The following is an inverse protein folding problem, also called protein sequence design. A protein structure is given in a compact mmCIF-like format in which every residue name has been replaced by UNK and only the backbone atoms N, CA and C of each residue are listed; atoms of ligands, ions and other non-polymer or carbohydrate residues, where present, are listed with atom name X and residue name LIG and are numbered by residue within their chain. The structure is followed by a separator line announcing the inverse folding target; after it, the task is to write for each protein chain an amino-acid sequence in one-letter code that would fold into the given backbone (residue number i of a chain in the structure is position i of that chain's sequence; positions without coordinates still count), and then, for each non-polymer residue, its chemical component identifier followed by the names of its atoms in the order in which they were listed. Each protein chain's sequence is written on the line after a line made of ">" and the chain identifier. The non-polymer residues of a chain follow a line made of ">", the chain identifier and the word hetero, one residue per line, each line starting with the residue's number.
data_IF_245070356538
#
_entry.id   IF_245070356538
#
_cell.length_a   1.000
_cell.length_b   1.000
_cell.length_c   1.000
_cell.angle_alpha   90.00
_cell.angle_beta   90.00
_cell.angle_gamma   90.00
#
_symmetry.space_group_name_H-M   'P 1'
#
loop_
_entity.id
_entity.type
_entity.pdbx_description
1 polymer ?
#
# COMPACT_ATOMS: atom_id res chain seq x y z
N UNK A 1 -31.66 -18.02 -6.59
CA UNK A 1 -30.22 -18.19 -7.20
C UNK A 1 -29.59 -16.64 -8.02
N UNK A 2 -28.45 -16.42 -7.61
CA UNK A 2 -27.88 -15.79 -8.79
C UNK A 2 -28.08 -14.73 -9.38
N UNK A 3 -28.94 -13.30 -9.32
CA UNK A 3 -28.95 -11.90 -10.08
C UNK A 3 -28.18 -11.23 -9.30
N UNK A 4 -26.59 -11.41 -9.07
CA UNK A 4 -25.66 -10.20 -8.45
C UNK A 4 -24.66 -10.45 -9.77
N UNK A 5 -24.44 -10.87 -10.68
CA UNK A 5 -23.47 -11.56 -11.07
C UNK A 5 -23.59 -10.72 -12.79
N UNK A 6 -24.04 -9.13 -13.27
CA UNK A 6 -23.90 -8.49 -14.02
C UNK A 6 -23.54 -7.28 -13.49
N UNK A 7 -22.66 -6.68 -12.60
CA UNK A 7 -22.10 -5.57 -12.40
C UNK A 7 -20.85 -5.03 -13.15
N UNK A 8 -20.84 -4.42 -14.55
CA UNK A 8 -19.94 -4.09 -14.91
C UNK A 8 -18.84 -3.45 -14.51
N UNK A 9 -18.70 -2.88 -13.39
CA UNK A 9 -18.08 -2.45 -12.42
C UNK A 9 -17.27 -3.60 -11.86
N UNK A 10 -17.48 -4.74 -11.00
CA UNK A 10 -16.89 -5.73 -10.72
C UNK A 10 -15.53 -6.16 -11.27
N UNK A 11 -16.25 -6.29 -12.52
CA UNK A 11 -15.30 -6.87 -13.19
C UNK A 11 -13.95 -5.93 -13.74
N UNK A 12 -14.32 -4.35 -13.79
CA UNK A 12 -13.15 -4.18 -13.90
C UNK A 12 -12.45 -3.93 -13.22
N UNK A 13 -12.53 -3.37 -11.59
CA UNK A 13 -11.78 -3.54 -10.47
C UNK A 13 -11.36 -4.54 -10.55
N UNK A 14 -11.42 -6.01 -11.01
CA UNK A 14 -10.75 -7.34 -10.63
C UNK A 14 -9.68 -7.15 -12.07
N UNK A 15 -9.88 -6.85 -12.62
CA UNK A 15 -9.24 -6.75 -13.93
C UNK A 15 -7.85 -5.76 -13.90
N UNK A 16 -8.13 -4.59 -13.07
CA UNK A 16 -7.36 -3.46 -12.73
C UNK A 16 -6.69 -3.97 -11.82
N UNK A 17 -7.24 -4.75 -10.29
CA UNK A 17 -6.45 -5.35 -9.62
C UNK A 17 -5.29 -6.74 -10.03
N UNK A 18 -6.07 -7.36 -10.89
CA UNK A 18 -5.30 -8.43 -11.28
C UNK A 18 -3.94 -7.31 -11.90
N UNK A 19 -4.03 -6.61 -12.57
CA UNK A 19 -2.62 -5.88 -13.40
C UNK A 19 -1.86 -5.56 -12.39
N UNK A 20 -2.30 -4.77 -11.36
CA UNK A 20 -1.23 -4.00 -10.17
C UNK A 20 -0.77 -5.05 -9.63
N UNK A 21 -1.33 -6.26 -9.35
CA UNK A 21 -0.45 -7.59 -8.85
C UNK A 21 0.13 -8.22 -9.71
N UNK A 22 0.10 -8.02 -10.45
CA UNK A 22 1.07 -8.58 -11.95
C UNK A 22 2.33 -7.93 -11.48
N UNK A 23 2.31 -6.68 -11.85
CA UNK A 23 3.10 -5.51 -11.87
C UNK A 23 4.09 -5.58 -10.73
N UNK A 24 3.59 -5.65 -9.40
CA UNK A 24 4.42 -5.31 -8.73
C UNK A 24 5.06 -6.90 -8.41
N UNK A 25 4.13 -7.85 -8.71
CA UNK A 25 4.67 -9.45 -8.64
C UNK A 25 6.25 -9.60 -9.42
N UNK A 26 6.15 -9.04 -10.95
CA UNK A 26 7.13 -9.10 -11.74
C UNK A 26 8.58 -8.72 -11.34
N UNK A 27 8.48 -8.02 -10.54
CA UNK A 27 9.71 -7.41 -9.64
C UNK A 27 10.35 -8.47 -8.87
N UNK A 28 11.32 -9.09 -9.33
CA UNK A 28 12.30 -10.53 -8.62
C UNK A 28 12.76 -9.86 -7.47
N UNK A 29 12.77 -10.94 -6.22
CA UNK A 29 13.77 -11.01 -4.96
C UNK A 29 13.23 -9.80 -4.03
N UNK A 30 13.42 -10.31 -2.78
CA UNK A 30 12.95 -9.62 -1.60
C UNK A 30 13.81 -8.51 -0.70
N UNK A 31 13.32 -7.63 -0.09
CA UNK A 31 13.06 -7.86 1.43
C UNK A 31 12.09 -6.48 2.49
N UNK A 32 11.55 -6.19 1.59
CA UNK A 32 9.92 -6.05 3.20
C UNK A 32 8.59 -5.71 2.87
N UNK A 33 8.09 -6.94 2.99
CA UNK A 33 6.72 -7.65 2.57
C UNK A 33 5.76 -6.74 2.52
N UNK A 34 5.43 -6.41 1.13
CA UNK A 34 5.18 -5.46 0.52
C UNK A 34 4.09 -4.36 1.02
N UNK A 35 2.98 -5.01 1.34
CA UNK A 35 2.54 -3.89 2.52
C UNK A 35 2.67 -2.98 3.46
N UNK A 36 2.86 -1.81 3.08
CA UNK A 36 3.37 -0.81 4.33
C UNK A 36 2.38 0.33 4.68
N UNK A 37 2.38 0.64 6.13
CA UNK A 37 2.35 1.98 6.37
C UNK A 37 2.79 3.12 6.39
N UNK A 38 1.95 4.35 5.59
CA UNK A 38 3.55 4.69 5.67
C UNK A 38 2.99 6.22 5.92
N UNK A 39 3.44 7.56 6.24
CA UNK A 39 2.39 8.66 6.87
C UNK A 39 2.77 9.65 5.90
N UNK A 40 1.45 9.96 5.05
CA UNK A 40 1.11 10.70 3.93
C UNK A 40 -0.40 11.26 4.07
N UNK A 41 -0.19 12.25 3.04
CA UNK A 41 0.68 13.53 3.03
C UNK A 41 0.91 14.47 4.42
N UNK A 42 0.89 14.09 5.64
CA UNK A 42 1.19 14.96 6.64
C UNK A 42 0.93 14.24 7.72
N UNK A 43 1.55 14.49 8.56
CA UNK A 43 1.92 13.99 10.01
C UNK A 43 0.81 13.69 10.53
N UNK A 44 0.19 12.81 11.23
CA UNK A 44 -1.01 12.03 11.98
C UNK A 44 -1.95 10.99 10.44
N UNK A 45 -1.70 11.45 9.45
CA UNK A 45 -1.98 10.44 8.34
C UNK A 45 -1.96 9.69 7.93
N UNK A 46 -1.92 8.21 7.64
CA UNK A 46 -1.41 7.20 7.52
C UNK A 46 -2.37 6.16 5.82
N UNK A 47 -1.07 6.17 4.71
CA UNK A 47 -1.81 5.85 4.10
C UNK A 47 -1.30 4.20 3.81
N UNK A 48 -2.30 3.00 3.30
CA UNK A 48 -1.67 2.15 2.85
C UNK A 48 -1.10 2.57 1.72
N UNK A 49 0.25 1.41 1.81
CA UNK A 49 1.40 1.74 0.42
C UNK A 49 2.25 0.40 -0.35
N UNK A 50 2.37 0.34 -1.54
CA UNK A 50 3.03 -1.12 -1.66
C UNK A 50 4.10 -0.78 -1.93
N UNK A 51 5.55 -1.51 -1.65
CA UNK A 51 6.70 -1.16 -1.96
C UNK A 51 7.36 -1.89 -3.81
N UNK A 52 7.36 -0.93 -4.30
CA UNK A 52 8.07 -1.43 -5.09
C UNK A 52 9.21 -1.62 -5.50
N UNK A 53 10.38 -1.49 -4.88
CA UNK A 53 11.83 -1.33 -5.27
C UNK A 53 12.70 -0.74 -3.98
N UNK A 54 13.79 -0.56 -4.70
CA UNK A 54 14.74 0.72 -4.67
C UNK A 54 14.49 2.19 -5.27
N UNK A 55 14.55 2.90 -5.12
CA UNK A 55 14.84 4.43 -5.80
C UNK A 55 15.66 4.31 -7.26
N UNK A 56 15.41 4.37 -8.01
CA UNK A 56 15.81 4.38 -9.07
C UNK A 56 16.84 5.76 -9.56
N UNK A 57 17.12 6.48 -8.69
CA UNK A 57 18.45 7.54 -7.87
C UNK A 57 18.75 7.68 -6.54
N UNK A 58 19.71 7.61 -6.58
CA UNK A 58 20.35 8.01 -5.12
C UNK A 58 19.75 9.07 -4.17
N UNK A 59 19.28 8.87 -3.76
CA UNK A 59 19.09 9.23 -2.98
C UNK A 59 18.98 8.67 -0.90
N UNK A 60 20.15 9.66 -0.57
CA UNK A 60 20.19 9.31 0.76
C UNK A 60 19.47 9.57 1.78
N UNK A 61 18.58 8.94 2.58
CA UNK A 61 17.71 9.14 3.95
C UNK A 61 18.95 9.82 4.56
N UNK A 62 18.70 10.81 5.64
CA UNK A 62 19.27 11.11 6.70
C UNK A 62 19.91 10.57 7.22
N UNK A 63 21.35 10.34 7.66
CA UNK A 63 21.95 9.07 8.34
C UNK A 63 21.93 8.27 7.81
N UNK A 64 22.32 8.33 6.66
CA UNK A 64 22.01 6.13 5.87
C UNK A 64 21.36 5.44 5.73
N UNK A 65 20.12 5.82 5.97
CA UNK A 65 18.77 5.09 6.38
C UNK A 65 18.28 4.80 4.57
N UNK A 66 17.93 3.61 4.36
CA UNK A 66 17.82 3.17 2.96
C UNK A 66 16.34 3.62 2.28
N UNK A 67 16.64 4.70 1.45
CA UNK A 67 15.31 5.13 1.06
C UNK A 67 14.43 4.47 0.16
N UNK A 68 13.19 3.87 0.32
CA UNK A 68 12.72 2.68 -0.49
C UNK A 68 11.34 3.69 -1.58
N UNK A 69 11.07 3.08 -2.59
CA UNK A 69 9.86 3.21 -3.60
C UNK A 69 8.96 2.65 -3.02
N UNK A 70 7.79 3.52 -2.77
CA UNK A 70 6.19 3.12 -2.35
C UNK A 70 5.64 3.40 -3.32
N UNK A 71 4.41 2.89 -3.59
CA UNK A 71 3.16 3.26 -4.68
C UNK A 71 1.62 3.51 -3.26
N UNK A 72 1.47 4.67 -3.88
CA UNK A 72 0.07 4.54 -2.33
C UNK A 72 -1.18 4.83 -3.80
N UNK A 73 -1.82 3.95 -3.20
CA UNK A 73 -3.16 4.05 -4.28
C UNK A 73 -4.10 4.83 -3.73
N UNK A 74 -5.06 5.36 -4.56
CA UNK A 74 -6.07 6.07 -4.18
C UNK A 74 -7.36 4.74 -4.35
N UNK A 75 -8.66 5.02 -3.51
CA UNK A 75 -9.31 4.14 -3.21
C UNK A 75 -10.73 4.72 -4.36
N UNK A 76 -11.47 3.78 -4.83
CA UNK A 76 -11.69 2.44 -5.10
C UNK A 76 -10.59 1.94 -6.05
N UNK A 77 -10.24 2.80 -7.38
CA UNK A 77 -9.05 2.54 -8.52
C UNK A 77 -8.11 2.31 -7.89
N UNK A 78 -7.13 0.89 -7.99
CA UNK A 78 -5.78 1.02 -7.70
C UNK A 78 -4.67 1.12 -8.34
N UNK A 79 -5.10 1.92 -9.90
CA UNK A 79 -4.44 2.12 -11.26
C UNK A 79 -4.18 3.41 -11.60
N UNK A 80 -4.67 4.60 -10.11
CA UNK A 80 -4.36 5.85 -9.97
C UNK A 80 -3.60 5.93 -8.59
N UNK A 81 -2.54 6.46 -8.09
CA UNK A 81 -2.11 7.30 -6.86
C UNK A 81 -0.38 7.70 -6.84
N UNK A 82 0.00 7.81 -5.87
CA UNK A 82 1.51 8.56 -5.98
C UNK A 82 2.27 7.57 -5.77
N UNK A 83 3.23 7.84 -6.66
CA UNK A 83 4.96 7.19 -6.00
C UNK A 83 5.47 8.24 -5.49
N UNK A 84 6.05 7.43 -4.16
CA UNK A 84 6.99 8.49 -3.44
C UNK A 84 8.19 7.82 -2.73
N UNK A 85 9.24 8.53 -2.48
CA UNK A 85 10.48 8.05 -1.92
C UNK A 85 10.80 7.75 -0.47
N UNK A 86 10.70 7.29 0.57
CA UNK A 86 10.10 7.30 1.79
C UNK A 86 11.42 6.31 2.43
N UNK A 87 12.45 7.23 3.59
CA UNK A 87 13.24 6.15 4.47
C UNK A 87 12.55 5.32 5.02
N UNK A 88 13.66 3.77 4.63
CA UNK A 88 12.71 2.77 5.59
C UNK A 88 12.48 2.72 6.90
N UNK A 89 13.01 3.88 7.50
CA UNK A 89 13.01 3.61 9.66
C UNK A 89 11.52 4.15 8.78
N UNK A 90 10.92 5.34 8.71
CA UNK A 90 9.40 5.84 8.26
C UNK A 90 8.53 4.78 7.77
N UNK A 91 8.46 4.00 7.52
CA UNK A 91 7.59 2.59 7.06
C UNK A 91 7.58 1.53 8.20
N UNK A 92 6.26 1.30 8.25
CA UNK A 92 5.65 0.10 9.22
C UNK A 92 4.86 -0.96 8.41
N UNK A 93 6.02 -2.11 8.74
CA UNK A 93 5.41 -3.12 7.75
C UNK A 93 4.03 -4.19 7.99
N UNK A 94 3.07 -4.09 7.23
CA UNK A 94 1.88 -5.01 7.48
C UNK A 94 2.03 -6.36 6.79
N UNK A 95 1.79 -7.12 7.94
CA UNK A 95 1.52 -8.98 7.63
C UNK A 95 0.49 -9.36 7.11
N UNK A 96 0.37 -9.12 5.90
CA UNK A 96 -0.37 -9.30 4.86
C UNK A 96 0.24 -9.22 3.68
N UNK A 97 -0.67 -10.18 3.06
CA UNK A 97 -0.39 -10.36 1.28
C UNK A 97 -1.15 -8.79 0.07
N UNK A 98 -0.02 -8.88 -0.19
CA UNK A 98 -0.23 -7.73 -1.84
C UNK A 98 -1.87 -8.05 -2.29
N UNK A 99 -2.34 -9.15 -2.33
CA UNK A 99 -3.68 -9.19 -2.69
C UNK A 99 -4.65 -8.42 -1.63
N UNK A 100 -4.41 -9.17 -0.04
CA UNK A 100 -5.14 -8.97 0.86
C UNK A 100 -5.10 -7.46 0.87
N UNK A 101 -4.42 -6.91 1.15
CA UNK A 101 -3.86 -5.01 0.95
C UNK A 101 -4.65 -4.45 -0.41
N UNK A 102 -4.35 -5.06 -1.18
CA UNK A 102 -5.20 -4.48 -2.60
C UNK A 102 -7.03 -4.13 -2.59
N UNK A 103 -7.10 -5.39 -1.87
CA UNK A 103 -8.72 -5.53 -1.62
C UNK A 103 -9.19 -4.81 -0.06
N UNK A 104 -8.17 -4.50 0.41
CA UNK A 104 -8.84 -3.30 1.43
C UNK A 104 -8.60 -2.01 0.59
N UNK A 105 -8.13 -1.84 -0.28
CA UNK A 105 -7.93 -0.10 -0.68
C UNK A 105 -8.82 -0.30 -1.76
N UNK A 106 -9.22 -1.31 -2.51
CA UNK A 106 -10.10 -1.29 -3.53
C UNK A 106 -11.65 -1.18 -3.28
N UNK A 107 -11.94 -1.92 -1.52
CA UNK A 107 -13.16 -1.37 -0.65
C UNK A 107 -13.42 -0.29 0.01
N UNK A 108 -12.07 0.57 0.17
CA UNK A 108 -12.33 1.71 0.80
C UNK A 108 -12.22 1.43 2.40
N UNK A 109 -11.44 0.20 2.77
CA UNK A 109 -11.40 -0.24 3.84
C UNK A 109 -12.43 -0.85 4.65
N UNK A 110 -13.55 -1.33 3.90
CA UNK A 110 -14.88 -2.07 4.20
C UNK A 110 -14.40 -3.43 4.63
N UNK A 111 -13.55 -3.83 3.79
CA UNK A 111 -12.91 -5.54 3.90
C UNK A 111 -11.70 -5.85 4.46
N UNK A 112 -11.50 -6.35 5.73
CA UNK A 112 -10.30 -6.08 6.62
C UNK A 112 -10.20 -7.45 6.39
N UNK A 113 -8.72 -7.81 5.53
CA UNK A 113 -8.00 -9.23 5.62
C UNK A 113 -8.73 -10.22 6.87
N UNK A 114 -8.31 -11.68 7.03
CA UNK A 114 -8.79 -11.95 8.46
C UNK A 114 -7.37 -12.35 8.81
N UNK A 115 -7.20 -11.71 10.57
CA UNK A 115 -5.74 -11.58 11.23
C UNK A 115 -6.05 -10.26 11.46
N UNK A 116 -6.00 -10.05 13.20
CA UNK A 116 -6.45 -8.81 13.48
C UNK A 116 -4.84 -8.04 13.56
N UNK A 117 -4.07 -6.75 12.83
CA UNK A 117 -3.32 -6.69 12.74
C UNK A 117 -3.05 -5.46 13.84
N UNK A 118 -2.69 -5.24 15.22
CA UNK A 118 -2.73 -4.61 15.73
C UNK A 118 -1.66 -3.56 15.46
N UNK A 119 -1.53 -3.12 14.43
CA UNK A 119 -0.29 -1.72 14.10
C UNK A 119 -0.63 -1.11 15.27
N UNK A 120 0.21 -0.68 16.46
CA UNK A 120 0.51 0.50 17.08
C UNK A 120 0.83 1.38 16.33
N UNK A 121 0.01 2.58 15.86
CA UNK A 121 0.25 3.70 15.16
C UNK A 121 0.83 4.77 16.18
N UNK A 122 1.89 5.21 16.60
CA UNK A 122 2.40 6.25 17.01
C UNK A 122 1.47 7.72 17.12
N UNK A 123 0.17 7.74 17.64
CA UNK A 123 -0.45 9.25 17.28
C UNK A 123 0.37 10.29 17.39
N UNK A 124 0.29 11.26 16.33
CA UNK A 124 1.28 12.23 16.73
C UNK A 124 0.97 12.97 17.78
N UNK A 125 1.84 13.65 18.54
CA UNK A 125 1.26 14.25 19.91
C UNK A 125 0.60 15.54 19.49
N UNK A 126 -0.65 15.42 20.59
CA UNK A 126 -1.79 16.35 19.86
C UNK A 126 -0.91 17.58 20.55
N UNK A 127 -0.57 18.78 19.90
CA UNK A 127 -0.06 20.13 20.19
C UNK A 127 -1.03 20.32 20.79
N UNK A 128 -1.18 20.78 21.76
CA UNK A 128 -1.97 22.07 22.73
C UNK A 128 -1.67 23.30 22.23
#
# INVERSE_FOLDING_TARGET
>A
EAIILRAPMVRGVYLAFKQVVEALTSVSGAPFDRVVLVEYPRRGLYAIGFVTGRPWVEVEGGAGDEVMTVFVPTTPNPTSGFLILVPRSQLVKLDMTVEDGLKLVVSGGMVVPPGRHQVVVPCPPQES
#
